data_IF_893066603521
#
_entry.id   IF_893066603521
#
_cell.length_a   1.000
_cell.length_b   1.000
_cell.length_c   1.000
_cell.angle_alpha   90.00
_cell.angle_beta   90.00
_cell.angle_gamma   90.00
#
_symmetry.space_group_name_H-M   'P 1'
#
loop_
_entity.id
_entity.type
_entity.pdbx_description
1 polymer ?
#
# COMPACT_ATOMS: atom_id res chain seq x y z
N UNK A 1 -16.81 3.73 2.18
CA UNK A 1 -16.27 2.48 2.22
C UNK A 1 -15.69 1.61 1.45
N UNK A 2 -16.92 1.37 0.05
CA UNK A 2 -16.86 0.55 -1.09
C UNK A 2 -15.54 1.35 -1.94
N UNK A 3 -15.64 2.68 -2.09
CA UNK A 3 -14.74 3.18 -2.82
C UNK A 3 -13.44 3.18 -2.35
N UNK A 4 -13.40 3.11 -0.90
CA UNK A 4 -11.91 2.88 -0.80
C UNK A 4 -11.29 1.36 -0.70
N UNK A 5 -12.52 0.43 -0.88
CA UNK A 5 -11.82 -1.05 -0.74
C UNK A 5 -11.93 -1.42 -2.18
N UNK A 6 -12.25 -0.94 -3.33
CA UNK A 6 -12.13 -0.57 -4.54
C UNK A 6 -10.93 -0.07 -4.95
N UNK A 7 -10.55 0.87 -4.17
CA UNK A 7 -9.00 1.52 -4.77
C UNK A 7 -8.19 0.58 -3.89
N UNK A 8 -8.33 0.09 -2.95
CA UNK A 8 -7.25 -1.07 -2.22
C UNK A 8 -7.26 -2.26 -2.93
N UNK A 9 -7.69 -2.82 -3.85
CA UNK A 9 -7.82 -3.92 -4.45
C UNK A 9 -7.22 -3.44 -5.55
N UNK A 10 -6.85 -2.55 -6.02
CA UNK A 10 -6.26 -1.81 -7.67
C UNK A 10 -4.72 -2.62 -7.43
N UNK A 11 -4.04 -2.33 -6.25
CA UNK A 11 -2.73 -2.39 -6.30
C UNK A 11 -2.22 -4.14 -6.55
N UNK A 12 -3.21 -5.08 -6.24
CA UNK A 12 -3.38 -6.23 -6.27
C UNK A 12 -3.59 -6.95 -7.63
N UNK A 13 -4.15 -6.45 -8.05
CA UNK A 13 -4.70 -6.38 -10.04
C UNK A 13 -3.51 -6.28 -10.45
N UNK A 14 -2.81 -4.82 -10.33
CA UNK A 14 -1.62 -4.49 -10.73
C UNK A 14 -0.47 -5.38 -10.60
N UNK A 15 -0.27 -6.03 -9.30
CA UNK A 15 1.22 -6.98 -9.12
C UNK A 15 0.90 -8.48 -9.98
N UNK A 16 -0.91 -8.47 -10.04
CA UNK A 16 -0.93 -9.25 -11.12
C UNK A 16 -0.86 -9.50 -12.40
N UNK A 17 -0.95 -8.36 -13.19
CA UNK A 17 -0.94 -7.77 -14.55
C UNK A 17 0.28 -7.69 -14.75
N UNK A 18 1.03 -7.15 -13.72
CA UNK A 18 3.45 -7.54 -14.44
C UNK A 18 3.49 -8.45 -14.09
N UNK A 19 2.69 -9.94 -12.99
CA UNK A 19 3.25 -11.11 -13.54
C UNK A 19 3.20 -11.09 -14.55
N UNK A 20 1.70 -11.64 -15.25
CA UNK A 20 1.51 -11.76 -16.87
C UNK A 20 2.58 -10.88 -17.89
N UNK A 21 2.74 -9.76 -17.75
CA UNK A 21 3.63 -9.23 -18.65
C UNK A 21 4.84 -9.92 -18.80
N UNK A 22 5.18 -10.18 -17.69
CA UNK A 22 6.48 -10.52 -17.27
C UNK A 22 7.07 -12.65 -18.15
N UNK A 23 5.41 -13.00 -18.03
CA UNK A 23 5.77 -14.20 -18.36
C UNK A 23 5.45 -14.32 -20.21
N UNK A 24 4.99 -12.94 -20.70
CA UNK A 24 4.35 -12.96 -22.06
C UNK A 24 5.88 -12.05 -22.44
N UNK A 25 6.93 -11.55 -22.37
CA UNK A 25 8.22 -11.17 -22.31
C UNK A 25 7.74 -9.73 -23.01
N UNK A 26 6.99 -8.88 -22.07
CA UNK A 26 6.53 -7.22 -22.70
C UNK A 26 7.60 -6.39 -22.54
N UNK A 27 7.59 -5.25 -23.07
CA UNK A 27 8.45 -4.17 -23.35
C UNK A 27 9.00 -3.82 -21.51
N UNK A 28 10.26 -3.12 -21.57
CA UNK A 28 11.13 -3.01 -20.02
C UNK A 28 10.11 -1.96 -19.69
N UNK A 29 9.66 -0.97 -20.16
CA UNK A 29 9.23 0.70 -20.16
C UNK A 29 7.75 0.57 -19.63
N UNK A 30 6.88 -0.40 -19.84
CA UNK A 30 5.91 -0.95 -20.02
C UNK A 30 5.92 -1.62 -18.25
N UNK A 31 7.02 -2.27 -17.71
CA UNK A 31 7.19 -2.87 -16.78
C UNK A 31 7.40 -2.07 -15.65
N UNK A 32 8.08 -0.97 -15.84
CA UNK A 32 8.44 -0.06 -15.16
C UNK A 32 7.54 0.88 -14.77
N UNK A 33 6.88 1.66 -15.99
CA UNK A 33 5.22 2.23 -15.45
C UNK A 33 4.59 1.25 -14.83
N UNK A 34 3.89 0.07 -15.14
CA UNK A 34 3.19 -0.53 -14.36
C UNK A 34 3.78 -0.65 -12.90
N UNK A 35 5.05 -0.80 -12.52
CA UNK A 35 5.76 -0.84 -10.86
C UNK A 35 5.30 0.65 -10.25
N UNK A 36 5.72 1.75 -11.49
CA UNK A 36 5.41 3.01 -10.77
C UNK A 36 3.88 3.34 -10.25
N UNK A 37 2.97 3.02 -11.13
CA UNK A 37 1.48 2.84 -11.08
C UNK A 37 0.95 1.83 -9.77
N UNK A 38 1.59 1.00 -9.38
CA UNK A 38 1.48 0.29 -8.21
C UNK A 38 1.83 0.79 -7.00
N UNK A 39 2.82 1.32 -7.05
CA UNK A 39 3.42 1.71 -6.21
C UNK A 39 2.99 2.81 -5.50
N UNK A 40 2.02 3.93 -6.50
CA UNK A 40 1.05 5.27 -6.25
C UNK A 40 0.00 4.35 -5.76
N UNK A 41 -0.77 3.74 -5.90
CA UNK A 41 -1.60 2.75 -5.63
C UNK A 41 -1.80 2.35 -4.45
N UNK A 42 -0.32 1.40 -4.19
CA UNK A 42 -0.31 0.61 -2.89
C UNK A 42 -1.01 1.41 -1.57
N UNK A 43 -1.17 2.81 -1.47
CA UNK A 43 -1.15 3.10 0.02
C UNK A 43 -2.75 3.21 0.27
N UNK A 44 -3.25 2.74 -0.49
CA UNK A 44 -4.99 2.93 -0.62
C UNK A 44 -5.16 1.21 -0.10
N UNK A 45 -4.21 -0.13 -0.10
CA UNK A 45 -4.87 -1.13 0.49
C UNK A 45 -4.68 -0.94 2.23
N UNK A 46 -3.55 -0.21 2.42
CA UNK A 46 -3.37 -0.18 3.59
C UNK A 46 -4.44 0.87 4.32
N UNK A 47 -4.47 1.85 3.86
CA UNK A 47 -5.22 3.11 4.12
C UNK A 47 -6.23 2.57 4.84
N UNK A 48 -7.39 1.75 4.17
CA UNK A 48 -8.29 1.29 5.04
C UNK A 48 -8.15 0.91 6.36
N UNK A 49 -7.01 0.46 6.99
CA UNK A 49 -6.98 0.47 8.45
C UNK A 49 -6.71 1.70 9.30
N UNK A 50 -7.05 3.04 8.33
CA UNK A 50 -7.00 4.36 9.22
C UNK A 50 -8.79 4.41 9.31
N UNK A 51 -9.48 4.05 9.25
CA UNK A 51 -10.79 3.94 9.14
C UNK A 51 -11.86 3.40 10.33
N UNK A 52 -10.65 2.79 11.15
CA UNK A 52 -11.16 2.25 12.22
C UNK A 52 -11.26 3.81 13.52
N UNK A 53 -10.51 4.63 13.24
CA UNK A 53 -10.97 5.91 13.51
C UNK A 53 -11.73 7.11 13.58
N UNK A 54 -12.95 6.44 12.63
CA UNK A 54 -14.24 7.07 12.65
C UNK A 54 -15.21 5.94 13.23
N UNK A 55 -15.18 5.35 14.06
CA UNK A 55 -16.01 4.14 14.86
C UNK A 55 -16.71 5.44 15.68
N UNK A 56 -18.12 5.11 16.06
CA UNK A 56 -18.51 5.86 16.64
C UNK A 56 -19.14 7.52 16.33
N UNK A 57 -18.83 7.75 14.59
CA UNK A 57 -19.39 9.41 13.74
C UNK A 57 -20.72 8.64 13.98
N UNK A 58 -21.41 8.01 13.47
CA UNK A 58 -22.70 7.95 13.30
C UNK A 58 -23.80 7.20 14.49
N UNK A 59 -24.73 8.16 15.20
CA UNK A 59 -25.66 7.61 15.69
C UNK A 59 -26.81 6.19 15.59
N UNK A 60 -26.71 6.67 14.03
CA UNK A 60 -28.01 5.74 13.31
C UNK A 60 -28.09 4.31 13.32
N UNK A 61 -26.69 3.69 13.66
CA UNK A 61 -26.20 2.04 13.53
C UNK A 61 -25.84 1.86 15.19
N UNK A 62 -25.75 0.53 15.45
CA UNK A 62 -25.11 0.30 16.29
C UNK A 62 -23.85 -0.09 16.10
N UNK A 63 -23.16 0.45 16.69
CA UNK A 63 -21.54 0.35 17.11
C UNK A 63 -21.15 -0.79 16.31
N UNK A 64 -21.37 -2.43 17.11
CA UNK A 64 -20.92 -3.61 16.53
C UNK A 64 -21.27 -3.94 15.22
N UNK A 65 -22.00 -3.01 14.59
CA UNK A 65 -22.40 -3.40 13.38
C UNK A 65 -21.65 -2.65 11.88
N UNK A 66 -21.23 -1.39 12.38
CA UNK A 66 -20.20 -0.38 12.03
C UNK A 66 -18.67 -0.99 12.03
N UNK A 67 -18.54 -1.69 13.32
CA UNK A 67 -17.27 -2.34 13.34
C UNK A 67 -16.87 -3.61 12.47
N UNK A 68 -18.02 -4.44 12.52
CA UNK A 68 -18.58 -5.69 12.05
C UNK A 68 -17.88 -5.63 10.09
N UNK A 69 -18.31 -3.87 9.55
CA UNK A 69 -18.17 -3.87 8.23
C UNK A 69 -16.79 -3.30 7.90
N UNK A 70 -16.50 -2.11 8.89
CA UNK A 70 -14.91 -1.38 8.44
C UNK A 70 -14.15 -2.39 8.72
N UNK A 71 -14.02 -3.69 10.08
CA UNK A 71 -12.98 -4.53 10.22
C UNK A 71 -12.96 -5.27 8.97
N UNK A 72 -13.84 -6.00 7.74
CA UNK A 72 -14.13 -6.87 7.24
C UNK A 72 -13.39 -5.98 5.85
N UNK A 73 -13.84 -4.68 5.98
CA UNK A 73 -13.28 -4.36 4.39
C UNK A 73 -11.59 -4.10 4.66
N UNK A 74 -10.99 -3.50 5.94
CA UNK A 74 -9.85 -3.00 6.51
C UNK A 74 -8.99 -4.80 6.36
N UNK A 75 -9.84 -5.64 6.84
CA UNK A 75 -9.19 -7.06 6.80
C UNK A 75 -8.49 -7.08 5.21
N UNK A 76 -9.85 -7.19 4.60
CA UNK A 76 -9.84 -7.58 2.93
C UNK A 76 -8.39 -6.82 2.44
N UNK A 77 -8.96 -4.85 2.46
CA UNK A 77 -7.89 -4.39 1.79
C UNK A 77 -6.17 -4.76 2.45
N UNK A 78 -5.91 -4.83 3.45
CA UNK A 78 -5.13 -5.37 4.01
C UNK A 78 -4.08 -6.61 3.57
N UNK A 79 -5.07 -7.60 3.23
CA UNK A 79 -4.73 -8.73 2.58
C UNK A 79 -4.36 -8.63 1.37
N UNK A 80 -5.14 -7.83 0.22
CA UNK A 80 -4.91 -7.33 -0.83
C UNK A 80 -3.47 -6.80 -1.06
N UNK A 81 -3.12 -5.92 -0.09
CA UNK A 81 -1.55 -5.21 0.15
C UNK A 81 -1.00 -6.48 0.17
N UNK A 82 -0.92 -7.17 1.20
CA UNK A 82 0.14 -7.70 1.35
C UNK A 82 0.59 -9.02 0.03
N UNK A 83 -0.42 -9.29 -0.51
CA UNK A 83 -0.41 -10.37 -1.52
C UNK A 83 -0.06 -9.68 -2.73
N UNK A 84 -0.03 -8.26 -2.99
CA UNK A 84 0.50 -7.38 -3.92
C UNK A 84 2.16 -7.03 -3.70
N UNK A 85 2.51 -7.03 -2.09
CA UNK A 85 3.60 -6.92 -2.28
C UNK A 85 4.47 -8.09 -2.06
N UNK A 86 4.19 -9.50 -1.65
CA UNK A 86 4.89 -10.87 -2.21
C UNK A 86 4.89 -11.43 -3.58
N UNK A 87 4.31 -10.51 -4.31
CA UNK A 87 4.06 -10.87 -5.63
C UNK A 87 5.09 -10.20 -6.26
N UNK A 88 4.83 -8.85 -5.59
CA UNK A 88 6.15 -7.51 -6.77
C UNK A 88 7.57 -8.44 -5.88
N UNK A 89 8.04 -8.96 -5.23
CA UNK A 89 8.83 -9.14 -3.96
C UNK A 89 9.21 -10.40 -4.92
N UNK A 90 8.69 -11.63 -5.08
CA UNK A 90 8.75 -12.70 -6.20
C UNK A 90 9.59 -12.24 -7.54
N UNK A 91 8.72 -11.08 -7.74
CA UNK A 91 9.01 -10.70 -9.56
C UNK A 91 10.11 -9.94 -9.23
N UNK A 92 10.47 -9.56 -8.10
CA UNK A 92 11.97 -8.60 -8.21
C UNK A 92 13.22 -9.78 -7.98
N UNK A 93 12.94 -10.48 -7.19
CA UNK A 93 13.83 -11.92 -7.07
C UNK A 93 14.27 -12.76 -8.38
N UNK A 94 13.06 -12.40 -9.20
CA UNK A 94 13.75 -13.32 -10.40
C UNK A 94 14.49 -12.29 -11.33
N UNK A 95 14.24 -11.65 -11.41
CA UNK A 95 15.41 -10.65 -12.37
C UNK A 95 16.34 -9.87 -11.40
N UNK A 96 16.75 -9.16 -10.33
CA UNK A 96 17.54 -9.17 -9.20
C UNK A 96 17.91 -9.65 -7.68
N UNK A 97 18.57 -9.41 -7.09
CA UNK A 97 19.54 -9.78 -6.21
C UNK A 97 18.32 -9.73 -4.62
N UNK A 98 18.67 -11.18 -3.79
CA UNK A 98 17.51 -11.28 -3.35
C UNK A 98 17.58 -10.23 -1.84
N UNK A 99 19.11 -9.37 -1.87
CA UNK A 99 18.74 -8.24 -0.79
C UNK A 99 18.34 -7.18 -1.46
N UNK A 100 18.78 -6.62 -3.13
CA UNK A 100 17.89 -6.00 -3.21
C UNK A 100 16.37 -5.74 -3.62
N UNK A 101 15.95 -6.95 -3.59
CA UNK A 101 14.17 -7.28 -3.02
C UNK A 101 13.73 -6.83 -2.17
N UNK A 102 14.75 -6.82 -1.08
CA UNK A 102 13.97 -6.29 0.38
C UNK A 102 14.40 -5.17 0.50
N UNK A 103 15.09 -4.30 0.08
CA UNK A 103 15.63 -2.78 0.09
C UNK A 103 14.58 -2.44 -0.63
N UNK A 104 13.86 -2.73 -2.19
CA UNK A 104 12.89 -2.00 -2.44
C UNK A 104 11.85 -1.98 -1.87
N UNK A 105 11.00 -3.56 -1.50
CA UNK A 105 10.10 -3.75 -0.42
C UNK A 105 10.16 -2.80 0.84
N UNK A 106 11.35 -2.73 1.24
CA UNK A 106 11.26 -1.93 2.47
C UNK A 106 11.10 -0.25 1.83
N UNK A 107 11.89 0.06 1.02
CA UNK A 107 11.31 1.38 0.78
C UNK A 107 9.64 1.69 0.29
N UNK A 108 9.22 0.64 -0.23
CA UNK A 108 7.63 0.76 -0.76
C UNK A 108 6.79 0.88 0.72
N UNK A 109 7.57 0.12 1.25
CA UNK A 109 5.81 -0.07 2.43
C UNK A 109 6.23 1.48 3.25
N UNK A 110 7.43 2.21 3.97
CA UNK A 110 7.93 3.38 3.91
C UNK A 110 6.82 4.39 3.17
N UNK A 111 7.30 4.71 2.01
CA UNK A 111 6.34 5.13 0.94
C UNK A 111 5.08 4.83 1.33
N UNK A 112 4.55 3.99 1.27
CA UNK A 112 2.93 3.72 1.32
C UNK A 112 2.51 4.07 2.69
N UNK A 113 3.27 4.35 3.81
CA UNK A 113 2.93 5.02 5.43
C UNK A 113 2.96 6.34 5.38
N UNK A 114 4.05 6.91 4.11
CA UNK A 114 3.99 7.88 4.27
C UNK A 114 2.68 8.90 3.13
N UNK A 115 2.41 8.00 1.91
CA UNK A 115 1.42 7.99 1.14
C UNK A 115 -0.25 8.00 1.94
N UNK A 116 0.15 7.09 2.77
CA UNK A 116 -1.32 6.68 3.75
C UNK A 116 -1.79 8.27 4.81
N UNK A 117 -0.36 9.04 5.21
CA UNK A 117 -0.76 10.65 6.27
C UNK A 117 -0.94 11.29 5.04
N UNK A 118 -0.74 11.17 3.67
CA UNK A 118 -0.90 11.96 2.78
C UNK A 118 -2.50 12.36 2.76
N UNK A 119 -2.87 11.08 2.05
CA UNK A 119 -4.30 10.86 2.22
C UNK A 119 -5.07 10.90 2.91
N UNK A 120 -5.23 10.78 4.79
CA UNK A 120 -5.90 10.77 5.73
C UNK A 120 -5.66 12.07 6.21
N UNK A 121 -4.49 12.81 6.12
CA UNK A 121 -4.34 14.05 6.75
C UNK A 121 -4.30 15.91 6.22
N UNK A 122 -3.70 15.19 5.10
CA UNK A 122 -3.85 16.02 4.07
C UNK A 122 -4.73 16.01 2.55
N UNK A 123 -5.21 14.77 2.53
CA UNK A 123 -6.58 14.34 1.59
C UNK A 123 -6.53 14.36 0.30
N UNK A 124 -5.40 14.46 -0.14
CA UNK A 124 -4.51 13.94 -1.19
C UNK A 124 -4.72 12.08 -1.58
N UNK A 125 -5.48 12.14 -3.39
CA UNK A 125 -6.03 10.86 -3.51
C UNK A 125 -4.46 10.54 -4.54
N UNK A 126 -4.65 9.07 -5.21
CA UNK A 126 -3.92 8.78 -5.92
C UNK A 126 -3.64 9.81 -7.70
N UNK A 127 -4.86 9.98 -7.48
CA UNK A 127 -4.68 10.75 -9.26
C UNK A 127 -4.74 12.61 -8.95
N UNK A 128 -4.26 12.66 -7.52
CA UNK A 128 -3.54 14.69 -7.19
C UNK A 128 -1.97 14.57 -8.15
N UNK A 129 -1.67 13.64 -8.12
CA UNK A 129 -0.48 13.78 -9.31
C UNK A 129 -0.68 13.85 -10.67
N UNK A 130 -1.71 13.72 -11.04
CA UNK A 130 -1.97 13.97 -12.38
C UNK A 130 -3.21 15.40 -12.24
N UNK A 131 -3.55 15.79 -11.31
CA UNK A 131 -4.99 16.40 -11.41
C UNK A 131 -4.40 17.74 -10.87
N UNK A 132 -3.28 18.23 -9.65
CA UNK A 132 -3.04 19.25 -8.27
C UNK A 132 -1.67 19.08 -8.52
N UNK A 133 -0.84 18.34 -9.34
CA UNK A 133 0.36 18.30 -8.82
C UNK A 133 1.66 19.02 -8.71
N UNK A 134 1.49 20.35 -8.61
CA UNK A 134 2.01 21.66 -7.58
C UNK A 134 2.04 22.10 -6.29
N UNK A 135 -0.06 21.80 -6.17
CA UNK A 135 -0.15 21.55 -4.90
C UNK A 135 0.20 20.42 -3.83
N UNK A 136 0.41 19.60 -4.37
CA UNK A 136 0.78 17.92 -4.46
C UNK A 136 2.55 17.83 -4.02
N UNK A 137 3.32 18.15 -4.88
CA UNK A 137 4.77 18.87 -4.47
C UNK A 137 5.02 19.32 -3.41
N UNK A 138 4.35 20.89 -3.44
CA UNK A 138 4.77 22.21 -2.36
C UNK A 138 4.91 21.22 -1.00
N UNK A 139 2.98 20.65 -0.81
CA UNK A 139 2.88 19.90 0.40
C UNK A 139 3.88 18.96 1.18
N UNK A 140 3.99 18.09 -0.36
CA UNK A 140 4.69 16.79 0.02
C UNK A 140 6.42 17.40 0.42
N UNK A 141 6.99 18.40 0.33
CA UNK A 141 8.14 18.88 0.41
C UNK A 141 8.07 19.57 1.94
N UNK A 142 7.25 20.47 2.47
CA UNK A 142 6.89 20.77 3.75
C UNK A 142 6.60 19.51 4.57
N UNK A 143 5.67 18.94 4.16
CA UNK A 143 5.23 18.19 5.32
C UNK A 143 6.28 16.99 5.84
N UNK A 144 7.71 16.61 4.98
CA UNK A 144 8.87 15.82 5.19
C UNK A 144 9.17 16.25 6.20
N UNK A 145 9.54 17.64 6.61
CA UNK A 145 10.20 18.01 7.95
C UNK A 145 9.14 17.80 9.10
N UNK A 146 8.01 18.15 8.82
CA UNK A 146 7.47 17.68 10.24
C UNK A 146 7.45 16.80 10.71
N UNK A 147 7.39 16.59 12.55
CA UNK A 147 7.81 16.02 13.34
C UNK A 147 6.82 14.86 13.23
N UNK A 148 5.26 15.39 12.76
CA UNK A 148 3.93 14.49 13.00
C UNK A 148 4.22 13.43 11.67
N UNK A 149 4.75 14.29 10.67
CA UNK A 149 4.41 13.11 9.75
C UNK A 149 5.26 11.92 9.52
N UNK A 150 6.11 12.72 10.40
CA UNK A 150 7.65 11.34 10.56
C UNK A 150 7.41 10.20 11.59
N UNK A 151 6.83 10.82 12.51
CA UNK A 151 6.92 9.77 13.45
C UNK A 151 5.62 8.81 12.95
N UNK A 152 4.47 9.52 12.14
CA UNK A 152 3.54 8.81 11.58
C UNK A 152 4.01 7.93 10.42
N UNK A 153 4.82 8.01 9.78
CA UNK A 153 5.80 7.75 8.97
C UNK A 153 6.18 6.08 9.22
N UNK A 154 6.89 6.70 10.05
CA UNK A 154 8.24 5.71 11.38
C UNK A 154 7.24 4.46 11.85
N UNK A 155 6.14 5.29 12.65
CA UNK A 155 5.68 4.30 13.56
C UNK A 155 4.60 3.10 12.66
N UNK A 156 3.72 3.71 11.65
CA UNK A 156 3.06 3.54 10.71
C UNK A 156 3.64 1.89 9.77
N UNK A 157 4.86 2.40 8.87
CA UNK A 157 5.72 1.69 8.31
C UNK A 157 6.66 0.83 8.66
N UNK A 158 6.92 0.96 10.04
CA UNK A 158 7.11 0.05 10.68
C UNK A 158 6.18 -0.85 11.35
N UNK A 159 5.32 -0.67 12.07
CA UNK A 159 4.06 -1.68 11.64
C UNK A 159 3.54 -2.52 10.86
N UNK A 160 3.84 -1.92 9.08
CA UNK A 160 3.64 -2.49 8.39
C UNK A 160 4.80 -3.70 8.22
N UNK A 161 5.51 -3.08 8.16
CA UNK A 161 6.73 -3.39 7.75
C UNK A 161 7.09 -5.08 8.28
N UNK A 162 7.38 -5.05 9.85
CA UNK A 162 6.55 -6.14 10.57
C UNK A 162 5.94 -7.34 10.18
N UNK A 163 4.73 -7.03 10.45
CA UNK A 163 3.94 -7.99 9.97
C UNK A 163 4.19 -8.56 8.27
N UNK A 164 4.13 -7.87 7.28
CA UNK A 164 4.99 -8.06 5.94
C UNK A 164 5.95 -9.23 6.72
N UNK A 165 6.84 -8.73 7.14
CA UNK A 165 8.60 -10.21 7.20
C UNK A 165 7.62 -10.63 8.40
N UNK A 166 6.83 -10.80 9.09
CA UNK A 166 6.50 -12.25 9.86
C UNK A 166 5.86 -12.87 8.66
N UNK A 167 4.71 -12.04 7.93
CA UNK A 167 3.90 -13.03 6.87
C UNK A 167 4.95 -13.60 5.91
N UNK A 168 6.14 -13.07 5.19
CA UNK A 168 6.77 -12.99 4.22
C UNK A 168 7.90 -14.90 5.16
N UNK A 169 8.29 -14.62 5.96
CA UNK A 169 8.87 -15.62 6.49
C UNK A 169 8.04 -17.12 6.70
N UNK A 170 7.02 -16.97 6.59
CA UNK A 170 6.02 -17.94 6.70
C UNK A 170 5.80 -18.72 5.46
N UNK A 171 5.34 -17.72 4.57
CA UNK A 171 4.61 -17.83 3.26
C UNK A 171 5.98 -18.66 2.48
N UNK A 172 7.64 -18.23 2.54
CA UNK A 172 8.45 -18.43 2.10
C UNK A 172 9.66 -20.01 2.55
N UNK A 173 9.05 -20.00 3.94
CA UNK A 173 9.58 -21.51 4.37
C UNK A 173 8.49 -22.40 3.73
N UNK A 174 7.58 -22.44 3.56
CA UNK A 174 6.35 -23.34 3.08
C UNK A 174 6.72 -23.42 1.97
N UNK A 175 7.42 -22.88 0.96
CA UNK A 175 7.76 -22.82 -0.68
C UNK A 175 9.07 -23.38 -0.81
N UNK A 176 9.97 -23.99 0.29
CA UNK A 176 10.89 -24.67 0.16
C UNK A 176 11.24 -25.93 1.07
N UNK A 177 10.15 -26.35 1.57
CA UNK A 177 9.79 -28.36 1.89
C UNK A 177 9.14 -29.12 0.98
#
# INVERSE_FOLDING_TARGET
MIWNLFLGGIPYFIAQFLKLSIKFQENKWLRISTLLVWLLFLPNSFYILTDFFHLNKFNSVPVWYDLLVVATFSITGFLFGLYSLFTIQKILTIHHSKNLSRIIVFLSVYLTAFGIYLGRYLRFNSWDVITNPIDLFTNLFSSLFSTEVQQFTIGFGTFLFVIYFVAATLTFKNQNT
#
